data_IF_566208353402
#
_entry.id   IF_566208353402
#
_cell.length_a   1.000
_cell.length_b   1.000
_cell.length_c   1.000
_cell.angle_alpha   90.00
_cell.angle_beta   90.00
_cell.angle_gamma   90.00
#
_symmetry.space_group_name_H-M   'P 1'
#
loop_
_entity.id
_entity.type
_entity.pdbx_description
1 polymer ?
#
# COMPACT_ATOMS: atom_id res chain seq x y z
N UNK A 1 -16.53 -13.46 8.58
CA UNK A 1 -16.14 -13.42 7.41
C UNK A 1 -15.73 -15.07 7.42
N UNK A 2 -15.51 -15.91 6.96
CA UNK A 2 -15.10 -17.26 6.29
C UNK A 2 -14.33 -17.50 5.35
N UNK A 3 -12.93 -17.11 5.43
CA UNK A 3 -12.14 -17.27 4.62
C UNK A 3 -11.75 -18.62 4.32
N UNK A 4 -11.47 -18.89 3.25
CA UNK A 4 -11.29 -20.58 2.87
C UNK A 4 -9.40 -20.48 2.85
N UNK A 5 -9.00 -19.29 2.47
CA UNK A 5 -7.45 -19.35 2.77
C UNK A 5 -7.11 -17.83 3.83
N UNK A 6 -6.32 -18.08 4.59
CA UNK A 6 -5.76 -16.77 5.12
C UNK A 6 -4.11 -16.45 5.61
N UNK A 7 -3.50 -16.21 5.54
CA UNK A 7 -1.92 -15.37 5.89
C UNK A 7 -2.07 -13.80 6.39
N UNK A 8 -0.89 -13.93 7.17
CA UNK A 8 -0.77 -12.77 7.60
C UNK A 8 0.60 -12.23 7.29
N UNK A 9 0.75 -10.90 6.81
CA UNK A 9 2.48 -10.56 5.91
C UNK A 9 2.92 -9.49 7.55
N UNK A 10 4.73 -9.78 7.49
CA UNK A 10 4.78 -8.73 8.74
C UNK A 10 6.23 -8.12 7.57
N UNK A 11 6.62 -6.83 8.03
CA UNK A 11 7.80 -6.60 7.32
C UNK A 11 8.91 -7.53 7.83
N UNK A 12 10.39 -7.77 6.89
CA UNK A 12 11.19 -8.34 7.64
C UNK A 12 12.65 -7.40 7.28
N UNK A 13 12.40 -6.38 7.92
CA UNK A 13 13.85 -5.36 8.21
C UNK A 13 13.88 -4.08 7.02
N UNK A 14 14.91 -3.37 6.52
CA UNK A 14 15.29 -3.05 5.92
C UNK A 14 14.35 -3.00 4.05
N UNK A 15 13.72 -1.74 3.80
CA UNK A 15 13.54 -2.27 2.36
C UNK A 15 14.56 -1.21 1.17
N UNK A 16 14.22 -2.35 0.03
CA UNK A 16 14.99 -1.47 -0.99
C UNK A 16 14.95 -0.01 -1.09
N UNK A 17 13.80 0.58 -0.93
CA UNK A 17 13.75 1.57 -1.27
C UNK A 17 14.65 2.64 -0.09
N UNK A 18 15.22 1.95 0.98
CA UNK A 18 15.95 2.64 1.90
C UNK A 18 17.51 3.04 0.93
N UNK A 19 17.99 2.03 -0.23
CA UNK A 19 18.91 2.12 -1.03
C UNK A 19 18.90 3.04 -2.30
N UNK A 20 17.29 3.09 -2.89
CA UNK A 20 16.68 4.39 -3.73
C UNK A 20 17.21 5.77 -3.32
N UNK A 21 16.38 5.87 -1.88
CA UNK A 21 16.22 6.64 -1.29
C UNK A 21 16.46 6.81 0.18
N UNK A 22 17.85 7.19 0.76
CA UNK A 22 18.29 6.82 1.86
C UNK A 22 17.43 7.34 3.01
N UNK A 23 16.53 8.70 3.06
CA UNK A 23 16.12 9.20 3.76
C UNK A 23 14.36 8.67 3.73
N UNK A 24 14.32 7.47 3.16
CA UNK A 24 13.28 6.94 3.24
C UNK A 24 12.78 6.46 4.57
N UNK A 25 11.34 7.03 5.40
CA UNK A 25 11.17 6.86 6.37
C UNK A 25 11.83 6.99 7.58
N UNK A 26 13.12 7.79 6.99
CA UNK A 26 13.88 8.39 7.79
C UNK A 26 13.20 9.17 9.05
N UNK A 27 12.40 9.40 9.31
CA UNK A 27 11.87 10.98 10.16
C UNK A 27 10.76 9.95 11.00
N UNK A 28 10.72 8.98 10.84
CA UNK A 28 9.24 7.53 11.43
C UNK A 28 10.16 7.62 12.74
N UNK A 29 9.37 7.62 13.77
CA UNK A 29 9.98 7.16 14.88
C UNK A 29 9.89 5.75 15.33
N UNK A 30 10.91 5.55 16.30
CA UNK A 30 11.07 4.09 16.33
C UNK A 30 10.40 3.62 17.52
N UNK A 31 10.00 2.32 16.61
CA UNK A 31 8.95 1.53 17.26
C UNK A 31 9.62 1.01 18.88
N UNK A 32 8.52 1.25 20.31
CA UNK A 32 8.71 1.07 21.78
C UNK A 32 9.79 0.02 21.84
N UNK A 33 10.26 -0.17 22.43
CA UNK A 33 10.97 -1.45 22.91
C UNK A 33 9.98 -2.45 23.29
N UNK A 34 9.09 -2.51 24.27
CA UNK A 34 8.08 -2.80 24.51
C UNK A 34 7.22 -3.74 23.59
N UNK A 35 6.90 -2.67 22.37
CA UNK A 35 6.42 -3.10 21.48
C UNK A 35 6.95 -4.38 20.31
N UNK A 36 8.18 -3.93 20.14
CA UNK A 36 9.06 -4.39 19.34
C UNK A 36 9.50 -5.77 20.22
N UNK A 37 9.43 -6.15 21.27
CA UNK A 37 9.90 -7.32 22.02
C UNK A 37 8.27 -8.06 22.13
N UNK A 38 7.46 -7.59 21.71
CA UNK A 38 5.71 -8.54 21.32
C UNK A 38 5.86 -8.82 20.30
N UNK A 39 6.25 -8.75 19.21
CA UNK A 39 6.17 -9.37 18.27
C UNK A 39 6.36 -11.14 17.80
N UNK A 40 7.35 -11.38 18.20
CA UNK A 40 7.55 -12.56 18.72
C UNK A 40 6.29 -13.86 19.26
N UNK A 41 5.66 -13.10 20.42
CA UNK A 41 4.42 -13.46 20.64
C UNK A 41 3.45 -13.50 19.68
N UNK A 42 3.37 -12.26 18.94
CA UNK A 42 2.22 -12.33 17.89
C UNK A 42 2.39 -13.17 16.60
N UNK A 43 3.37 -13.92 16.62
CA UNK A 43 3.74 -14.68 15.52
C UNK A 43 3.12 -15.92 16.49
N UNK A 44 3.22 -16.69 17.58
CA UNK A 44 3.48 -17.69 18.34
C UNK A 44 1.66 -17.90 18.24
N UNK A 45 1.04 -16.66 18.61
CA UNK A 45 -0.39 -16.53 18.28
C UNK A 45 -1.09 -16.92 17.01
N UNK A 46 -0.29 -16.58 16.04
CA UNK A 46 -1.05 -16.32 14.49
C UNK A 46 -0.49 -18.59 14.35
N UNK A 47 0.62 -18.66 14.92
CA UNK A 47 0.90 -19.97 14.90
C UNK A 47 -0.22 -20.94 15.48
N UNK A 48 -0.49 -20.71 16.56
CA UNK A 48 -1.38 -21.21 17.79
C UNK A 48 -3.14 -21.15 17.14
N UNK A 49 -3.31 -20.43 16.32
CA UNK A 49 -4.63 -20.07 15.56
C UNK A 49 -4.32 -20.97 14.22
N UNK A 50 -3.25 -21.56 13.46
CA UNK A 50 -2.55 -22.32 12.50
C UNK A 50 -3.02 -21.46 11.16
N UNK A 51 -2.60 -20.03 11.11
CA UNK A 51 -2.68 -19.04 10.43
C UNK A 51 -0.82 -18.85 9.95
N UNK A 52 -0.50 -18.97 9.01
CA UNK A 52 0.80 -18.36 8.29
C UNK A 52 1.22 -17.17 8.76
N UNK A 53 2.30 -16.80 8.81
CA UNK A 53 3.05 -15.62 8.90
C UNK A 53 3.54 -15.86 7.29
N UNK A 54 4.24 -14.45 6.86
CA UNK A 54 5.06 -14.45 5.49
C UNK A 54 5.38 -12.99 5.75
N UNK A 55 7.14 -13.08 5.11
CA UNK A 55 8.06 -11.94 5.36
C UNK A 55 9.10 -12.28 4.17
N UNK A 56 9.39 -11.43 3.48
CA UNK A 56 10.52 -11.51 2.93
C UNK A 56 11.61 -10.57 3.33
N UNK A 57 12.94 -10.51 3.24
CA UNK A 57 13.86 -9.72 3.61
C UNK A 57 13.99 -8.90 2.01
N UNK A 58 14.31 -7.60 2.82
CA UNK A 58 14.40 -6.82 1.87
C UNK A 58 13.76 -6.05 1.21
N UNK A 59 12.37 -6.52 1.85
CA UNK A 59 10.83 -6.36 1.06
C UNK A 59 9.68 -5.49 2.39
N UNK A 60 8.98 -4.82 1.46
CA UNK A 60 8.20 -4.71 2.69
C UNK A 60 6.88 -5.26 2.96
N UNK A 61 6.12 -5.39 3.74
CA UNK A 61 5.00 -6.11 3.95
C UNK A 61 3.80 -6.19 2.60
N UNK A 62 3.95 -5.01 2.16
CA UNK A 62 2.87 -4.29 1.41
C UNK A 62 3.45 -5.11 -0.48
N UNK A 63 4.13 -5.02 -0.50
CA UNK A 63 5.45 -5.85 -1.52
C UNK A 63 4.90 -7.16 -1.75
N UNK A 64 5.14 -7.74 -0.34
CA UNK A 64 4.99 -8.88 -0.35
C UNK A 64 2.90 -9.44 -0.55
N UNK A 65 2.56 -8.75 -0.21
CA UNK A 65 1.14 -8.69 -0.26
C UNK A 65 0.35 -8.45 -1.47
N UNK A 66 1.14 -7.48 -2.77
CA UNK A 66 1.08 -6.91 -3.73
C UNK A 66 1.01 -8.03 -4.36
N UNK A 67 2.65 -9.02 -4.43
CA UNK A 67 2.84 -10.07 -4.96
C UNK A 67 1.90 -11.13 -5.18
N UNK A 68 1.67 -11.56 -3.40
CA UNK A 68 0.83 -12.50 -3.23
C UNK A 68 -0.99 -12.33 -3.85
N UNK A 69 -1.26 -11.30 -3.74
CA UNK A 69 -2.52 -10.80 -4.85
C UNK A 69 -2.18 -11.18 -6.13
N UNK A 70 -1.46 -11.11 -6.38
CA UNK A 70 -1.14 -10.99 -7.84
C UNK A 70 -1.21 -12.43 -8.73
N UNK A 71 -0.41 -12.71 -7.40
CA UNK A 71 -0.05 -14.47 -8.16
C UNK A 71 -1.50 -15.41 -7.81
N UNK A 72 -2.68 -14.68 -6.37
CA UNK A 72 -3.74 -15.40 -6.61
C UNK A 72 -5.07 -14.80 -7.55
N UNK A 73 -4.47 -14.04 -8.14
CA UNK A 73 -5.85 -13.54 -9.12
C UNK A 73 -5.10 -14.17 -10.40
N UNK A 74 -3.79 -14.41 -10.53
CA UNK A 74 -3.28 -15.10 -12.07
C UNK A 74 -3.82 -16.98 -11.63
N UNK A 75 -3.93 -17.21 -10.96
CA UNK A 75 -4.74 -18.86 -10.20
C UNK A 75 -6.38 -18.28 -9.92
N UNK A 76 -6.87 -17.56 -10.40
CA UNK A 76 -8.35 -17.52 -10.17
C UNK A 76 -9.28 -16.94 -9.12
N UNK A 77 -8.33 -17.22 -7.79
CA UNK A 77 -8.91 -16.60 -6.71
C UNK A 77 -8.92 -15.13 -6.46
N UNK A 78 -9.98 -14.91 -5.44
CA UNK A 78 -10.65 -13.50 -5.18
C UNK A 78 -9.92 -12.98 -4.13
N UNK A 79 -8.69 -11.64 -3.54
CA UNK A 79 -8.09 -11.66 -2.50
C UNK A 79 -8.93 -10.23 -1.81
N UNK A 80 -8.93 -10.35 -0.88
CA UNK A 80 -9.52 -9.94 0.41
C UNK A 80 -8.17 -9.00 1.21
N UNK A 81 -7.61 -8.13 0.67
CA UNK A 81 -6.69 -7.41 1.87
C UNK A 81 -7.20 -6.51 3.44
N UNK A 82 -7.00 -7.32 4.13
CA UNK A 82 -6.92 -6.87 4.95
C UNK A 82 -5.94 -5.38 5.42
N UNK A 83 -6.59 -4.28 5.50
CA UNK A 83 -5.61 -3.08 5.84
C UNK A 83 -6.06 -1.70 5.99
N UNK A 84 -5.38 -0.99 7.03
CA UNK A 84 -6.26 0.55 6.84
C UNK A 84 -5.09 1.80 5.54
N UNK A 85 -4.55 1.18 5.34
CA UNK A 85 -3.34 1.69 3.96
C UNK A 85 -4.23 2.41 3.19
N UNK A 86 -3.74 3.54 2.58
CA UNK A 86 -4.15 3.92 1.68
C UNK A 86 -4.04 3.67 0.45
N UNK A 87 -1.93 2.75 0.62
CA UNK A 87 -1.65 2.66 -0.51
C UNK A 87 -2.10 1.52 -1.33
N UNK A 88 -2.79 -0.01 -0.52
CA UNK A 88 -3.27 -0.72 -0.85
C UNK A 88 -4.43 -0.41 -1.89
N UNK A 89 -5.17 0.63 -2.00
CA UNK A 89 -5.65 1.20 -3.06
C UNK A 89 -5.56 1.31 -4.40
N UNK A 90 -3.86 1.05 -4.68
CA UNK A 90 -4.26 0.95 -6.02
C UNK A 90 -3.46 -0.70 -6.55
N UNK A 91 -3.75 -1.70 -5.34
CA UNK A 91 -3.81 -2.89 -6.21
C UNK A 91 -5.97 -3.47 -6.07
N UNK A 92 -6.11 -2.36 -5.93
CA UNK A 92 -7.65 -2.62 -5.92
C UNK A 92 -7.97 -2.83 -7.66
N UNK A 93 -8.80 -4.41 -8.06
CA UNK A 93 -9.30 -4.52 -9.52
C UNK A 93 -10.79 -5.37 -8.97
N UNK A 94 -11.38 -6.05 -9.93
CA UNK A 94 -12.19 -6.72 -10.39
C UNK A 94 -12.16 -8.13 -9.24
N UNK A 95 -10.72 -8.81 -8.83
CA UNK A 95 -10.72 -9.88 -8.07
C UNK A 95 -10.04 -9.37 -6.52
N UNK A 96 -9.39 -8.63 -7.21
CA UNK A 96 -8.83 -8.00 -5.12
C UNK A 96 -9.39 -6.48 -4.61
N UNK A 97 -10.30 -6.66 -3.26
CA UNK A 97 -10.27 -5.98 -2.81
C UNK A 97 -9.89 -5.31 -1.48
N UNK A 98 -10.11 -4.11 -1.00
CA UNK A 98 -9.29 -3.92 0.51
C UNK A 98 -10.70 -3.91 1.47
N UNK A 99 -10.36 -4.24 2.28
CA UNK A 99 -11.04 -4.17 3.49
C UNK A 99 -10.30 -3.62 4.58
N UNK A 100 -10.97 -2.10 4.86
CA UNK A 100 -10.56 -0.92 6.23
C UNK A 100 -11.02 -1.75 7.20
N UNK A 101 -10.64 -2.16 8.34
CA UNK A 101 -11.23 -2.92 9.36
C UNK A 101 -11.71 -1.77 10.74
N UNK A 102 -11.37 -0.44 10.06
CA UNK A 102 -11.74 0.81 10.61
C UNK A 102 -10.63 0.59 12.08
N UNK A 103 -10.82 2.05 12.81
CA UNK A 103 -10.50 2.15 14.25
C UNK A 103 -11.76 2.20 15.34
N UNK A 104 -11.59 1.75 16.34
CA UNK A 104 -12.32 1.86 17.61
C UNK A 104 -12.42 3.08 18.11
N UNK A 105 -13.52 3.07 19.12
CA UNK A 105 -13.02 4.52 20.33
C UNK A 105 -13.40 5.74 20.12
N UNK A 106 -13.68 6.48 20.14
CA UNK A 106 -14.44 7.68 20.87
C UNK A 106 -14.54 8.64 19.43
N UNK A 107 -13.53 8.82 18.20
CA UNK A 107 -13.02 8.91 17.10
C UNK A 107 -12.94 7.92 15.83
N UNK A 108 -13.73 7.03 16.35
CA UNK A 108 -13.45 5.56 15.39
C UNK A 108 -13.99 5.76 13.96
N UNK A 109 -13.24 5.18 13.36
CA UNK A 109 -13.64 4.86 11.79
C UNK A 109 -14.72 3.65 11.68
N UNK A 110 -15.39 3.63 11.01
CA UNK A 110 -16.23 2.71 10.64
C UNK A 110 -15.45 1.65 9.78
N UNK A 111 -16.00 0.00 9.97
CA UNK A 111 -15.26 -0.67 8.42
C UNK A 111 -15.74 -0.37 7.51
N UNK A 112 -15.09 -0.74 6.46
CA UNK A 112 -15.13 0.31 4.99
C UNK A 112 -14.82 -1.06 4.32
N UNK A 113 -15.53 -1.34 3.49
CA UNK A 113 -15.53 -2.30 2.38
C UNK A 113 -14.86 -1.76 0.91
N UNK A 114 -13.16 -1.64 0.62
CA UNK A 114 -13.43 -0.78 -1.02
C UNK A 114 -13.06 -1.79 -2.51
N UNK A 115 -13.60 -1.55 -2.68
CA UNK A 115 -13.74 -2.18 -4.25
C UNK A 115 -13.49 -1.07 -5.26
N UNK A 116 -13.50 -1.66 -6.90
CA UNK A 116 -13.48 -0.83 -7.81
C UNK A 116 -14.38 0.26 -8.53
N UNK A 117 -15.67 -0.11 -7.43
CA UNK A 117 -16.95 0.46 -7.72
C UNK A 117 -17.18 2.11 -6.90
N UNK A 118 -16.14 1.86 -6.09
CA UNK A 118 -16.26 2.93 -4.49
C UNK A 118 -14.77 3.31 -4.45
N UNK A 119 -13.67 2.58 -5.02
CA UNK A 119 -11.97 3.12 -4.49
C UNK A 119 -12.10 4.70 -4.86
N UNK A 120 -12.63 5.35 -6.42
CA UNK A 120 -12.35 6.61 -6.09
C UNK A 120 -12.91 7.86 -5.23
N UNK A 121 -13.71 7.34 -4.36
CA UNK A 121 -14.59 8.30 -3.26
C UNK A 121 -13.71 8.89 -2.28
N UNK A 122 -12.72 8.02 -2.12
CA UNK A 122 -11.48 8.34 -0.96
C UNK A 122 -10.78 9.22 -1.17
N UNK A 123 -9.76 9.02 -2.33
CA UNK A 123 -8.52 9.64 -3.43
C UNK A 123 -8.90 10.35 -4.11
N UNK A 124 -9.98 10.25 -4.78
CA UNK A 124 -11.02 11.01 -5.81
C UNK A 124 -9.82 10.71 -7.17
N UNK A 125 -9.49 9.86 -7.59
CA UNK A 125 -8.88 9.06 -8.61
C UNK A 125 -9.13 7.30 -8.08
N UNK A 126 -9.17 6.90 -9.33
CA UNK A 126 -9.33 5.86 -9.90
C UNK A 126 -8.34 4.44 -9.41
N UNK A 127 -8.53 3.44 -9.21
CA UNK A 127 -7.38 2.53 -9.11
C UNK A 127 -5.63 2.37 -9.78
N UNK A 128 -6.30 2.88 -10.52
CA UNK A 128 -5.07 2.64 -11.99
C UNK A 128 -4.38 4.28 -11.64
N UNK A 129 -5.01 5.26 -11.45
CA UNK A 129 -3.93 6.30 -10.71
C UNK A 129 -3.21 6.62 -9.51
N UNK A 130 -3.32 5.33 -8.63
CA UNK A 130 -3.53 5.60 -7.21
C UNK A 130 -1.89 6.15 -6.94
N UNK A 131 -1.30 5.08 -7.50
CA UNK A 131 0.20 5.15 -7.68
C UNK A 131 0.54 6.86 -7.84
N UNK A 132 0.26 7.24 -8.80
CA UNK A 132 0.64 8.89 -9.59
C UNK A 132 -0.06 9.64 -8.90
N UNK A 133 -1.18 9.84 -8.10
CA UNK A 133 -1.55 10.14 -7.22
C UNK A 133 -0.79 10.40 -6.00
N UNK A 134 -0.30 9.53 -5.50
CA UNK A 134 0.55 9.43 -4.34
C UNK A 134 2.19 10.05 -4.84
N UNK A 135 2.34 9.76 -6.36
CA UNK A 135 3.77 10.58 -6.68
C UNK A 135 3.83 11.94 -6.57
N UNK A 136 2.76 12.22 -6.83
CA UNK A 136 1.94 13.62 -6.76
C UNK A 136 2.06 14.73 -5.54
N UNK A 137 1.47 13.73 -4.75
CA UNK A 137 1.26 14.31 -3.06
C UNK A 137 2.29 13.93 -2.27
N UNK A 138 3.04 13.25 -2.77
CA UNK A 138 3.99 12.41 -1.56
C UNK A 138 3.48 12.09 -0.15
N UNK A 139 4.61 11.31 1.03
CA UNK A 139 4.15 11.21 1.99
C UNK A 139 5.17 11.29 3.37
N UNK A 140 4.43 11.83 4.08
CA UNK A 140 5.14 12.67 5.26
C UNK A 140 5.23 11.61 6.35
N UNK A 141 4.51 10.92 6.25
CA UNK A 141 4.72 9.25 7.09
C UNK A 141 6.19 8.94 6.63
N UNK A 142 5.94 8.74 5.42
CA UNK A 142 7.43 7.90 4.72
C UNK A 142 8.90 9.01 4.15
N UNK A 143 8.52 10.00 4.50
CA UNK A 143 9.11 11.03 3.88
C UNK A 143 9.38 11.10 2.52
N UNK A 144 8.42 10.89 1.89
CA UNK A 144 8.21 10.66 -0.27
C UNK A 144 7.91 12.11 -0.49
N UNK A 145 9.19 12.92 -1.02
CA UNK A 145 9.04 14.25 -1.22
C UNK A 145 7.80 14.82 -2.77
N UNK A 146 7.21 14.11 -2.94
CA UNK A 146 5.86 14.39 -3.82
C UNK A 146 6.45 15.64 -4.73
N UNK A 147 5.45 16.66 -4.98
CA UNK A 147 5.30 17.97 -5.86
C UNK A 147 5.06 18.90 -4.85
N UNK A 148 5.93 19.75 -4.47
CA UNK A 148 5.32 20.69 -3.86
C UNK A 148 4.53 21.68 -3.99
N UNK A 149 3.53 21.73 -3.36
CA UNK A 149 1.80 22.87 -3.64
C UNK A 149 1.47 22.21 -4.78
N UNK A 150 1.33 20.45 -5.07
CA UNK A 150 0.26 19.76 -5.52
C UNK A 150 -0.49 19.33 -4.14
N UNK A 151 -1.43 19.20 -4.18
CA UNK A 151 -2.09 18.55 -2.66
C UNK A 151 -3.49 17.85 -3.01
N UNK A 152 -3.45 17.24 -2.46
CA UNK A 152 -5.19 16.37 -2.61
C UNK A 152 -6.55 16.78 -3.58
N UNK A 153 -6.71 18.06 -3.95
CA UNK A 153 -7.35 18.53 -4.70
C UNK A 153 -7.09 18.47 -6.12
N UNK A 154 -5.66 19.48 -6.08
CA UNK A 154 -5.01 19.40 -7.25
C UNK A 154 -4.97 18.03 -8.04
N UNK A 155 -3.82 16.91 -7.47
CA UNK A 155 -3.71 16.10 -8.08
C UNK A 155 -4.63 15.53 -8.67
N UNK A 156 -5.94 15.07 -8.35
CA UNK A 156 -7.04 14.52 -9.21
C UNK A 156 -7.46 15.12 -10.57
N UNK A 157 -7.47 16.46 -10.09
CA UNK A 157 -7.41 17.31 -11.53
C UNK A 157 -6.97 17.16 -12.48
N UNK A 158 -5.53 17.70 -12.13
CA UNK A 158 -4.75 17.20 -12.86
C UNK A 158 -4.36 15.85 -13.75
N UNK A 159 -4.60 14.57 -12.93
CA UNK A 159 -4.80 13.05 -13.50
C UNK A 159 -5.93 13.18 -14.13
N UNK A 160 -7.17 13.98 -13.73
CA UNK A 160 -8.16 13.59 -14.71
C UNK A 160 -7.79 14.28 -16.01
N UNK A 161 -7.34 15.42 -16.09
CA UNK A 161 -6.98 15.77 -17.47
C UNK A 161 -5.67 15.39 -18.51
N UNK A 162 -4.65 15.01 -17.66
CA UNK A 162 -3.42 14.47 -18.66
C UNK A 162 -3.53 13.33 -18.39
N UNK A 163 -4.09 12.29 -17.73
CA UNK A 163 -4.16 10.52 -17.65
C UNK A 163 -3.39 10.45 -16.73
N UNK A 164 -1.86 10.24 -16.61
CA UNK A 164 -1.06 9.92 -16.03
C UNK A 164 0.16 10.71 -15.72
N UNK A 165 1.04 10.43 -14.23
CA UNK A 165 1.94 11.34 -14.29
C UNK A 165 2.82 11.69 -16.04
N UNK A 166 3.50 10.77 -16.21
CA UNK A 166 4.06 11.23 -17.22
C UNK A 166 3.98 11.95 -18.17
N UNK A 167 2.66 11.75 -18.55
CA UNK A 167 1.77 12.48 -19.58
C UNK A 167 1.65 14.12 -19.28
N UNK A 168 1.51 13.78 -17.63
CA UNK A 168 1.50 15.32 -16.99
C UNK A 168 2.57 16.16 -16.97
N UNK A 169 3.73 15.23 -16.72
CA UNK A 169 4.94 16.31 -16.83
C UNK A 169 6.11 16.67 -18.05
N UNK A 170 5.41 15.75 -19.20
CA UNK A 170 5.48 15.80 -20.48
C UNK A 170 4.86 17.31 -20.86
N UNK A 171 3.58 17.18 -20.68
CA UNK A 171 2.80 18.34 -21.01
C UNK A 171 2.51 19.50 -19.76
N UNK A 172 3.56 19.74 -18.93
CA UNK A 172 3.27 20.25 -17.82
C UNK A 172 3.27 22.03 -18.60
N UNK A 173 3.48 22.87 -19.58
CA UNK A 173 3.09 23.74 -20.23
C UNK A 173 2.01 24.10 -19.82
N UNK A 174 1.39 23.27 -20.58
CA UNK A 174 -0.52 23.13 -20.91
C UNK A 174 -1.61 23.33 -19.50
N UNK A 175 -0.39 23.20 -18.27
CA UNK A 175 -1.17 23.11 -17.05
C UNK A 175 -1.56 25.13 -16.59
N UNK A 176 -2.81 25.29 -16.31
CA UNK A 176 -3.62 26.07 -16.39
C UNK A 176 -2.71 27.00 -15.55
N UNK A 177 -2.73 26.45 -13.76
CA UNK A 177 -2.20 27.05 -12.89
C UNK A 177 -0.55 27.25 -12.97
N UNK A 178 0.12 28.76 -12.97
CA UNK A 178 1.29 28.94 -13.09
C UNK A 178 2.13 28.44 -12.02
N UNK A 179 1.32 28.15 -10.85
CA UNK A 179 2.13 27.70 -9.66
C UNK A 179 2.39 26.11 -10.05
N UNK A 180 1.21 25.35 -10.17
CA UNK A 180 1.22 24.31 -10.68
C UNK A 180 1.90 23.80 -11.89
N UNK A 181 2.13 24.24 -12.67
CA UNK A 181 3.23 24.27 -13.65
C UNK A 181 4.78 24.49 -13.85
N UNK A 182 5.25 25.56 -12.96
CA UNK A 182 6.27 25.71 -11.87
C UNK A 182 6.49 24.73 -11.34
N UNK A 183 5.62 24.01 -10.82
CA UNK A 183 6.19 23.12 -9.13
C UNK A 183 6.65 21.96 -10.00
N UNK A 184 5.68 21.29 -11.12
CA UNK A 184 6.12 20.15 -12.00
C UNK A 184 7.18 19.84 -12.92
N UNK A 185 7.42 21.44 -13.36
CA UNK A 185 8.69 21.42 -13.68
C UNK A 185 9.73 21.48 -13.08
N UNK A 186 10.13 22.14 -12.16
CA UNK A 186 10.92 22.03 -11.12
C UNK A 186 11.23 20.92 -10.20
N UNK A 187 10.05 20.46 -10.11
CA UNK A 187 9.70 19.12 -9.28
C UNK A 187 9.75 17.41 -10.23
N UNK A 188 10.16 17.18 -11.54
CA UNK A 188 9.66 16.06 -11.99
C UNK A 188 10.50 15.44 -11.67
N UNK A 189 11.64 15.10 -11.43
CA UNK A 189 12.40 13.91 -10.50
C UNK A 189 11.92 13.96 -9.36
N UNK A 190 11.76 14.37 -8.29
CA UNK A 190 11.11 14.43 -7.35
C UNK A 190 9.94 13.71 -7.88
N UNK A 191 9.32 13.74 -8.00
CA UNK A 191 7.95 13.08 -8.73
C UNK A 191 8.02 11.56 -9.18
N UNK A 192 8.95 11.69 -9.87
CA UNK A 192 9.15 10.20 -10.62
C UNK A 192 10.04 9.24 -9.45
N UNK A 193 10.68 9.94 -8.58
CA UNK A 193 11.10 9.30 -7.51
C UNK A 193 10.22 8.96 -6.55
N UNK A 194 9.41 9.81 -6.30
CA UNK A 194 8.50 9.77 -5.30
C UNK A 194 7.41 8.72 -6.20
N UNK A 195 6.80 8.51 -7.30
CA UNK A 195 6.61 7.31 -7.79
C UNK A 195 6.57 6.23 -7.99
N UNK A 196 8.45 5.74 -7.88
CA UNK A 196 9.25 4.19 -7.56
C UNK A 196 8.94 3.96 -6.28
N UNK A 197 9.13 5.42 -5.22
CA UNK A 197 9.21 5.01 -4.26
C UNK A 197 7.28 4.28 -3.21
N UNK A 198 6.43 4.78 -3.63
CA UNK A 198 4.92 4.43 -3.45
C UNK A 198 4.29 3.52 -4.42
N UNK A 199 5.13 2.99 -5.52
CA UNK A 199 4.66 1.40 -6.01
C UNK A 199 4.75 0.66 -5.03
N UNK A 200 3.46 -0.01 -5.13
CA UNK A 200 3.86 -1.29 -4.03
C UNK A 200 4.56 -2.41 -5.17
N UNK A 201 5.13 -3.23 -5.36
CA UNK A 201 6.02 -4.12 -5.90
C UNK A 201 5.31 -5.41 -5.59
N UNK A 202 5.53 -5.89 -7.06
CA UNK A 202 4.23 -7.52 -7.35
C UNK A 202 5.29 -8.40 -7.65
N UNK A 203 6.17 -8.28 -7.07
CA UNK A 203 7.41 -9.38 -8.14
C UNK A 203 8.62 -9.34 -6.96
N UNK A 204 7.79 -9.56 -5.29
CA UNK A 204 8.63 -10.06 -4.24
C UNK A 204 8.84 -11.65 -4.40
N UNK A 205 10.00 -12.18 -4.00
CA UNK A 205 10.31 -13.32 -4.17
C UNK A 205 9.92 -14.33 -3.04
N UNK A 206 8.34 -14.51 -2.95
CA UNK A 206 7.80 -15.37 -2.64
C UNK A 206 7.06 -15.87 -3.56
N UNK A 207 6.26 -17.20 -2.99
CA UNK A 207 5.56 -17.83 -3.52
C UNK A 207 3.71 -18.35 -3.53
N UNK A 208 2.91 -17.79 -3.78
CA UNK A 208 1.95 -18.56 -3.75
C UNK A 208 1.56 -19.95 -3.09
N UNK A 209 1.19 -20.53 -2.09
CA UNK A 209 1.08 -21.46 -1.34
C UNK A 209 -0.02 -22.16 -1.15
N UNK A 210 -1.62 -22.00 -1.69
CA UNK A 210 -2.44 -22.19 -1.09
C UNK A 210 -2.48 -23.33 -0.05
N UNK A 211 -2.35 -24.37 -0.08
CA UNK A 211 -2.12 -25.38 0.65
C UNK A 211 -1.70 -24.85 2.07
N UNK A 212 -0.61 -24.62 2.19
CA UNK A 212 -0.11 -23.95 3.53
C UNK A 212 -1.12 -22.53 3.73
N UNK A 213 -1.73 -21.97 2.99
CA UNK A 213 -2.95 -20.74 3.69
C UNK A 213 -3.82 -21.37 3.85
N UNK A 214 -4.62 -22.40 3.52
CA UNK A 214 -5.79 -22.75 4.03
C UNK A 214 -6.25 -22.72 5.42
N UNK A 215 -7.04 -22.22 5.50
CA UNK A 215 -7.98 -22.11 6.95
C UNK A 215 -8.08 -23.65 7.53
N UNK A 216 -7.51 -23.64 9.33
CA UNK A 216 -7.91 -25.16 9.41
C UNK A 216 -8.48 -24.39 10.99
N UNK A 217 -9.17 -25.78 11.64
CA UNK A 217 -9.57 -25.42 13.22
C UNK A 217 -8.47 -24.91 13.80
N UNK A 218 -9.01 -24.07 15.12
CA UNK A 218 -8.03 -24.01 15.74
C UNK A 218 -7.63 -25.01 17.17
N UNK A 219 -6.19 -24.60 16.78
CA UNK A 219 -5.78 -25.63 18.40
C UNK A 219 -5.74 -25.39 19.30
N UNK A 220 -6.70 -25.69 19.81
CA UNK A 220 -7.25 -25.11 21.16
C UNK A 220 -6.00 -25.70 22.65
N UNK A 221 -5.13 -26.86 22.31
CA UNK A 221 -4.21 -27.07 23.20
C UNK A 221 -3.10 -26.27 23.03
N UNK A 222 -2.98 -25.51 21.51
CA UNK A 222 -1.72 -24.63 21.39
C UNK A 222 -2.23 -22.90 22.03
N UNK A 223 -3.55 -22.46 22.04
CA UNK A 223 -3.93 -21.24 21.93
C UNK A 223 -4.07 -20.77 23.71
#
# INVERSE_FOLDING_TARGET
>A
YEPEYLGVVFDAGDSFRTEVYPEYKATREKMPDELRASLPRCRDIFAAFCVPVIEAEGWEADDVIGSLAKQATAEGFKTVIVSGDKDFHQLIDKDTVLLNPGRGGPAGVDQEWVTEENADKRLGVAPGQVTDFLALLGDASDNVPGVPGIGKKTAPALLREFGNLESLLDRAEEVKTTRARNALREHAASARLSKELVTIRTDAPVKLDPDSLKTMPVDHDKA
#
